data_IF_849411541265
#
_entry.id   IF_849411541265
#
_cell.length_a   1.000
_cell.length_b   1.000
_cell.length_c   1.000
_cell.angle_alpha   90.00
_cell.angle_beta   90.00
_cell.angle_gamma   90.00
#
_symmetry.space_group_name_H-M   'P 1'
#
loop_
_entity.id
_entity.type
_entity.pdbx_description
1 polymer ?
#
# COMPACT_ATOMS: atom_id res chain seq x y z
N UNK A 1 -37.37 17.19 -4.14
CA UNK A 1 -36.37 18.40 -3.78
C UNK A 1 -35.28 17.50 -4.53
N UNK A 2 -33.93 18.53 -4.99
CA UNK A 2 -32.97 17.77 -5.81
C UNK A 2 -32.46 16.64 -4.74
N UNK A 3 -32.08 15.28 -5.28
CA UNK A 3 -31.29 14.59 -4.61
C UNK A 3 -29.50 15.22 -4.52
N UNK A 4 -29.25 15.89 -3.71
CA UNK A 4 -28.05 16.83 -3.77
C UNK A 4 -27.02 15.54 -3.98
N UNK A 5 -26.26 15.39 -4.42
CA UNK A 5 -25.23 13.98 -4.41
C UNK A 5 -24.54 14.53 -3.42
N UNK A 6 -24.11 13.45 -2.65
CA UNK A 6 -22.86 13.97 -1.66
C UNK A 6 -21.55 14.26 -2.17
N UNK A 7 -20.83 15.28 -1.70
CA UNK A 7 -19.93 15.69 -2.34
C UNK A 7 -18.63 16.39 -1.16
N UNK A 8 -17.48 15.90 -0.95
CA UNK A 8 -16.40 16.16 -0.87
C UNK A 8 -15.58 16.61 -1.27
N UNK A 9 -14.59 18.17 -0.23
CA UNK A 9 -13.60 18.41 -0.74
C UNK A 9 -12.12 17.79 -0.72
N UNK A 10 -11.29 18.40 -1.07
CA UNK A 10 -9.88 17.85 -1.15
C UNK A 10 -9.16 18.14 0.42
N UNK A 11 -9.62 18.97 1.11
CA UNK A 11 -9.33 19.43 2.52
C UNK A 11 -9.72 18.16 3.73
N UNK A 12 -10.87 17.20 3.42
CA UNK A 12 -11.03 16.18 3.62
C UNK A 12 -10.39 15.59 4.08
N UNK A 13 -9.54 15.31 3.02
CA UNK A 13 -8.59 14.02 3.25
C UNK A 13 -6.94 14.20 3.21
N UNK A 14 -5.93 13.38 3.64
CA UNK A 14 -4.48 13.62 4.02
C UNK A 14 -3.62 13.18 2.67
N UNK A 15 -4.23 11.90 2.12
CA UNK A 15 -3.74 11.35 1.01
C UNK A 15 -3.63 12.46 -0.12
N UNK A 16 -2.08 12.83 -0.36
CA UNK A 16 -1.73 13.48 -1.31
C UNK A 16 -2.25 13.25 -3.23
N UNK A 17 -2.87 12.13 -3.13
CA UNK A 17 -2.89 11.41 -4.39
C UNK A 17 -4.98 11.84 -4.29
N UNK A 18 -5.65 11.34 -3.59
CA UNK A 18 -6.57 11.92 -3.27
C UNK A 18 -7.11 13.67 -3.19
N UNK A 19 -5.78 14.24 -2.71
CA UNK A 19 -6.67 15.81 -2.86
C UNK A 19 -6.03 16.30 -4.39
N UNK A 20 -4.91 15.70 -5.10
CA UNK A 20 -4.66 15.90 -6.69
C UNK A 20 -5.99 15.68 -7.58
N UNK A 21 -6.90 14.72 -7.46
CA UNK A 21 -7.69 14.34 -7.73
C UNK A 21 -9.14 15.20 -7.85
N UNK A 22 -9.00 14.95 -6.81
CA UNK A 22 -10.18 16.06 -6.47
C UNK A 22 -10.19 17.31 -6.80
N UNK A 23 -8.83 18.16 -7.03
CA UNK A 23 -8.61 19.22 -7.48
C UNK A 23 -8.59 19.43 -8.86
N UNK A 24 -8.47 17.98 -9.48
CA UNK A 24 -7.75 18.29 -10.88
C UNK A 24 -9.75 18.08 -11.82
N UNK A 25 -10.27 17.35 -10.91
CA UNK A 25 -11.24 16.71 -11.53
C UNK A 25 -12.96 17.22 -10.92
N UNK A 26 -12.48 18.17 -9.42
CA UNK A 26 -13.63 18.52 -9.09
C UNK A 26 -14.25 19.81 -9.67
N UNK A 27 -15.00 20.05 -9.38
CA UNK A 27 -15.88 21.35 -9.31
C UNK A 27 -16.35 22.33 -8.23
N UNK A 28 -16.47 23.25 -8.04
CA UNK A 28 -16.24 24.41 -7.22
C UNK A 28 -17.80 24.17 -6.40
N UNK A 29 -17.65 23.66 -5.26
CA UNK A 29 -19.11 23.42 -4.01
C UNK A 29 -19.29 23.63 -2.83
N UNK A 30 -20.38 23.32 -2.33
CA UNK A 30 -19.89 23.24 -0.84
C UNK A 30 -19.30 21.69 -0.54
N UNK A 31 -18.91 21.39 0.67
CA UNK A 31 -18.45 20.30 0.90
C UNK A 31 -19.46 19.89 2.07
N UNK A 32 -19.77 18.63 2.03
CA UNK A 32 -20.82 18.25 2.71
C UNK A 32 -20.62 18.21 4.52
N UNK A 33 -19.12 17.72 4.37
CA UNK A 33 -18.61 17.61 5.75
C UNK A 33 -18.05 18.42 6.32
N UNK A 34 -17.06 19.85 5.81
CA UNK A 34 -16.61 20.77 6.58
C UNK A 34 -17.42 22.01 6.47
N UNK A 35 -18.63 21.66 5.15
CA UNK A 35 -19.31 23.37 5.15
C UNK A 35 -18.65 24.10 4.08
N UNK A 36 -16.99 24.02 3.89
CA UNK A 36 -16.47 25.15 2.91
C UNK A 36 -16.75 25.04 0.90
N UNK A 37 -16.79 25.88 1.04
CA UNK A 37 -16.94 26.09 -0.56
C UNK A 37 -15.55 25.93 -1.10
N UNK A 38 -15.43 24.82 -2.06
CA UNK A 38 -14.11 24.83 -2.53
C UNK A 38 -14.04 23.63 -3.90
N UNK A 39 -13.15 22.86 -4.49
CA UNK A 39 -13.08 21.69 -5.29
C UNK A 39 -13.37 20.54 -4.46
N UNK A 40 -14.90 19.96 -5.07
CA UNK A 40 -15.38 19.24 -4.47
C UNK A 40 -15.37 17.87 -5.36
N UNK A 41 -15.69 16.49 -5.15
CA UNK A 41 -16.15 15.30 -5.81
C UNK A 41 -17.15 14.75 -5.37
N UNK A 42 -17.66 13.66 -6.01
CA UNK A 42 -19.08 12.97 -5.53
C UNK A 42 -18.54 12.25 -4.74
N UNK A 43 -19.19 12.01 -3.89
CA UNK A 43 -18.53 10.79 -2.96
C UNK A 43 -18.56 9.13 -3.38
N UNK A 44 -19.66 8.99 -4.76
CA UNK A 44 -19.34 7.86 -5.61
C UNK A 44 -18.30 8.15 -5.92
N UNK A 45 -17.58 8.74 -6.82
CA UNK A 45 -16.03 8.85 -7.20
C UNK A 45 -15.12 8.81 -6.79
N UNK A 46 -15.13 8.92 -5.43
CA UNK A 46 -14.20 8.76 -4.12
C UNK A 46 -14.49 7.36 -3.91
N UNK A 47 -15.57 6.48 -3.69
CA UNK A 47 -15.71 5.69 -3.19
C UNK A 47 -14.96 4.69 -4.06
N UNK A 48 -14.59 4.77 -5.54
CA UNK A 48 -14.71 4.32 -6.71
C UNK A 48 -12.97 4.19 -6.51
N UNK A 49 -12.33 5.14 -6.01
CA UNK A 49 -11.15 5.33 -5.57
C UNK A 49 -10.89 4.36 -4.95
N UNK A 50 -11.50 4.04 -3.68
CA UNK A 50 -10.97 3.35 -2.89
C UNK A 50 -11.44 2.33 -2.86
N UNK A 51 -12.25 1.86 -3.58
CA UNK A 51 -12.73 0.10 -3.83
C UNK A 51 -11.61 -0.44 -4.77
N UNK A 52 -11.23 0.46 -6.00
CA UNK A 52 -9.76 -0.19 -6.91
C UNK A 52 -8.39 -0.02 -5.67
N UNK A 53 -8.43 0.71 -4.75
CA UNK A 53 -7.34 0.39 -4.28
C UNK A 53 -7.06 -1.06 -3.21
N UNK A 54 -8.70 -0.66 -2.54
CA UNK A 54 -8.86 -1.98 -1.21
C UNK A 54 -8.69 -3.05 -2.14
N UNK A 55 -9.20 -3.37 -3.52
CA UNK A 55 -9.13 -4.41 -4.66
C UNK A 55 -7.62 -5.10 -4.56
N UNK A 56 -6.83 -3.83 -5.11
CA UNK A 56 -5.51 -4.26 -5.29
C UNK A 56 -4.81 -4.41 -4.63
N UNK A 57 -4.81 -3.83 -3.42
CA UNK A 57 -3.46 -4.10 -2.76
C UNK A 57 -4.17 -4.58 -1.16
N UNK A 58 -5.40 -4.93 -1.25
CA UNK A 58 -6.00 -5.87 0.60
C UNK A 58 -6.71 -7.30 -0.20
N UNK A 59 -6.68 -7.60 1.03
CA UNK A 59 -7.70 -8.90 0.68
C UNK A 59 -8.45 -9.28 1.93
N UNK A 60 -9.83 -9.58 1.66
CA UNK A 60 -10.43 -9.63 3.10
C UNK A 60 -10.32 -10.72 3.72
N UNK A 61 -10.34 -10.82 5.07
CA UNK A 61 -10.14 -12.04 5.95
C UNK A 61 -10.98 -12.61 6.10
N UNK A 62 -11.08 -13.86 6.66
CA UNK A 62 -12.27 -14.93 7.11
C UNK A 62 -13.07 -14.07 8.28
N UNK A 63 -14.35 -14.13 8.04
CA UNK A 63 -15.71 -13.63 8.84
C UNK A 63 -15.91 -14.29 10.10
N UNK A 64 -15.04 -15.65 9.91
CA UNK A 64 -14.94 -16.52 11.82
C UNK A 64 -14.26 -17.59 11.35
N UNK A 65 -14.24 -18.46 12.92
CA UNK A 65 -13.61 -19.15 13.04
C UNK A 65 -13.20 -20.32 12.09
N UNK A 66 -12.08 -20.85 11.54
CA UNK A 66 -12.29 -22.21 10.44
C UNK A 66 -12.48 -23.27 11.53
N UNK A 67 -12.67 -24.12 10.90
CA UNK A 67 -13.29 -25.76 11.45
C UNK A 67 -12.45 -25.86 13.03
N UNK A 68 -11.05 -26.05 12.48
CA UNK A 68 -10.06 -26.25 13.53
C UNK A 68 -10.16 -25.30 14.73
N UNK A 69 -9.99 -24.17 14.08
CA UNK A 69 -10.21 -22.92 15.47
C UNK A 69 -11.72 -23.20 16.53
N UNK A 70 -12.68 -23.61 15.80
CA UNK A 70 -14.19 -23.64 16.32
C UNK A 70 -13.64 -25.00 17.27
N UNK A 71 -13.25 -26.07 17.27
CA UNK A 71 -12.21 -27.38 17.53
C UNK A 71 -11.47 -26.89 18.56
N UNK A 72 -10.60 -26.10 18.58
CA UNK A 72 -10.23 -25.81 19.09
C UNK A 72 -10.65 -24.70 20.98
N UNK A 73 -11.55 -24.18 20.23
CA UNK A 73 -12.25 -23.41 21.28
C UNK A 73 -13.54 -24.07 22.17
N UNK A 74 -13.72 -25.13 21.15
CA UNK A 74 -15.04 -25.94 21.98
C UNK A 74 -14.65 -26.92 23.35
N UNK A 75 -12.98 -27.46 22.75
CA UNK A 75 -12.04 -28.40 23.47
C UNK A 75 -11.89 -27.38 24.55
N UNK A 76 -11.72 -26.22 24.54
CA UNK A 76 -11.02 -25.16 25.65
C UNK A 76 -9.23 -24.91 25.13
N UNK A 77 -8.84 -25.24 24.26
CA UNK A 77 -7.44 -24.82 23.76
C UNK A 77 -7.36 -23.46 23.54
N UNK A 78 -8.05 -23.01 23.15
CA UNK A 78 -8.13 -21.56 22.31
C UNK A 78 -9.71 -20.82 23.17
N UNK A 79 -9.27 -19.49 24.06
CA UNK A 79 -10.65 -18.82 24.91
C UNK A 79 -11.34 -18.46 23.46
N UNK A 80 -11.12 -17.48 22.58
CA UNK A 80 -11.71 -16.41 21.97
C UNK A 80 -11.12 -16.40 20.48
N UNK A 81 -11.78 -16.55 19.51
CA UNK A 81 -11.57 -16.01 18.17
C UNK A 81 -11.69 -14.53 17.65
N UNK A 82 -10.56 -14.03 16.65
CA UNK A 82 -10.52 -12.56 16.29
C UNK A 82 -10.17 -12.45 14.75
N UNK A 83 -11.11 -11.20 14.28
CA UNK A 83 -10.75 -11.51 12.93
C UNK A 83 -9.25 -11.42 12.76
N UNK A 84 -8.76 -11.66 11.74
CA UNK A 84 -7.33 -11.16 11.87
C UNK A 84 -7.59 -9.58 10.37
N UNK A 85 -6.40 -8.69 10.76
CA UNK A 85 -6.49 -7.46 9.98
C UNK A 85 -7.31 -6.28 10.58
N UNK A 86 -7.68 -5.76 9.89
CA UNK A 86 -8.44 -4.49 10.25
C UNK A 86 -9.40 -4.33 9.81
N UNK A 87 -10.43 -3.40 10.81
CA UNK A 87 -11.78 -3.22 10.30
C UNK A 87 -12.14 -2.62 9.04
N UNK A 88 -12.55 -2.62 7.52
CA UNK A 88 -13.07 -2.09 6.96
C UNK A 88 -12.76 -0.35 6.57
N UNK A 89 -13.90 0.16 7.60
CA UNK A 89 -13.70 1.09 8.12
C UNK A 89 -12.81 1.92 8.66
N UNK A 90 -11.61 1.40 9.59
CA UNK A 90 -10.29 1.60 9.55
C UNK A 90 -9.37 2.02 9.02
N UNK A 91 -9.63 0.99 7.96
CA UNK A 91 -8.73 1.05 6.99
C UNK A 91 -8.74 1.91 5.45
N UNK A 92 -10.36 2.70 5.40
CA UNK A 92 -10.46 3.78 4.48
C UNK A 92 -10.08 4.82 5.44
N UNK A 93 -9.69 5.03 6.96
CA UNK A 93 -9.98 6.31 7.04
C UNK A 93 -8.21 6.42 7.11
N UNK A 94 -7.28 5.39 7.20
CA UNK A 94 -6.09 4.99 7.24
C UNK A 94 -5.05 5.59 6.05
N UNK A 95 -6.08 4.78 4.80
CA UNK A 95 -5.62 5.10 3.65
C UNK A 95 -5.97 6.74 2.84
N UNK A 96 -7.16 6.74 2.97
CA UNK A 96 -7.39 8.34 2.95
C UNK A 96 -7.14 9.35 3.83
N UNK A 97 -6.54 9.03 4.88
CA UNK A 97 -6.46 10.04 6.06
C UNK A 97 -7.64 11.07 6.17
N UNK A 98 -9.41 10.43 6.67
CA UNK A 98 -10.40 11.39 6.54
C UNK A 98 -10.81 10.77 7.73
N UNK A 99 -12.10 11.55 8.24
CA UNK A 99 -13.00 11.59 9.50
C UNK A 99 -13.69 10.11 9.50
N UNK A 100 -13.56 9.17 10.46
CA UNK A 100 -15.01 8.39 10.69
C UNK A 100 -16.10 8.48 10.10
N UNK A 101 -16.48 9.45 9.91
CA UNK A 101 -17.79 10.17 9.14
C UNK A 101 -17.93 9.51 7.89
N UNK A 102 -16.69 10.40 7.04
CA UNK A 102 -16.80 10.18 5.73
C UNK A 102 -15.78 8.42 5.51
N UNK A 103 -15.52 8.24 5.96
CA UNK A 103 -15.21 6.44 6.24
C UNK A 103 -16.33 5.88 6.11
N UNK A 104 -17.12 5.72 6.88
CA UNK A 104 -18.34 4.92 7.51
C UNK A 104 -19.78 5.30 6.12
N UNK A 105 -19.53 6.30 5.64
CA UNK A 105 -20.33 6.84 4.23
C UNK A 105 -19.77 6.19 2.92
N UNK A 106 -18.20 6.30 2.57
CA UNK A 106 -17.66 5.35 1.53
C UNK A 106 -17.65 4.18 2.01
N UNK A 107 -17.86 3.05 3.09
CA UNK A 107 -17.85 1.96 3.36
C UNK A 107 -19.45 1.95 3.12
N UNK A 108 -20.51 2.40 2.92
CA UNK A 108 -21.85 2.34 3.22
C UNK A 108 -22.08 2.24 1.66
N UNK A 109 -21.70 2.88 1.10
CA UNK A 109 -21.66 3.01 -0.64
C UNK A 109 -21.48 1.89 -1.40
N UNK A 110 -19.73 1.22 -0.53
CA UNK A 110 -19.27 0.30 -0.92
C UNK A 110 -20.36 -1.15 -0.72
N UNK A 111 -20.53 -1.16 0.42
CA UNK A 111 -21.68 -2.20 1.18
C UNK A 111 -23.16 -2.42 0.04
N UNK A 112 -23.14 -1.31 -0.24
CA UNK A 112 -24.76 -1.64 -1.17
C UNK A 112 -24.47 -1.84 -2.46
N UNK A 113 -23.16 -1.83 -3.08
CA UNK A 113 -22.33 -2.11 -4.34
C UNK A 113 -22.41 -3.69 -4.81
N UNK A 114 -21.66 -4.24 -3.74
CA UNK A 114 -21.26 -5.67 -2.83
C UNK A 114 -22.68 -6.61 -2.76
N UNK A 115 -23.64 -5.48 -2.38
CA UNK A 115 -24.53 -6.55 -1.44
C UNK A 115 -25.86 -7.45 -2.88
N UNK A 116 -26.25 -8.67 -2.44
CA UNK A 116 -27.27 -8.56 -2.97
C UNK A 116 -28.40 -8.44 -2.70
N UNK A 117 -29.85 -8.43 -2.95
CA UNK A 117 -30.98 -8.66 -2.18
C UNK A 117 -31.03 -10.04 -1.50
N UNK A 118 -30.19 -11.07 -1.84
CA UNK A 118 -30.68 -12.43 -1.22
C UNK A 118 -29.43 -12.79 -0.28
N UNK A 119 -28.08 -11.86 -0.31
CA UNK A 119 -26.93 -11.62 0.90
C UNK A 119 -28.07 -10.93 2.23
N UNK A 120 -28.84 -9.84 1.75
CA UNK A 120 -29.31 -9.34 3.07
C UNK A 120 -30.72 -10.35 3.31
N UNK A 121 -31.42 -11.13 2.62
CA UNK A 121 -32.28 -11.99 3.18
C UNK A 121 -31.78 -13.49 3.97
N UNK A 122 -30.50 -13.64 3.83
CA UNK A 122 -30.16 -14.84 4.21
C UNK A 122 -28.82 -14.25 5.42
N UNK A 123 -28.91 -13.05 5.43
CA UNK A 123 -27.41 -12.68 6.57
C UNK A 123 -26.31 -13.29 6.23
N UNK A 124 -25.84 -12.83 4.85
CA UNK A 124 -24.56 -13.38 4.53
C UNK A 124 -23.80 -11.83 4.87
N UNK A 125 -22.43 -12.46 5.21
CA UNK A 125 -21.23 -11.57 5.50
C UNK A 125 -21.23 -11.00 4.05
N UNK A 126 -21.49 -9.78 3.30
CA UNK A 126 -20.72 -9.48 2.09
C UNK A 126 -19.58 -8.29 2.05
N UNK A 127 -18.83 -8.05 0.97
CA UNK A 127 -17.96 -7.52 1.11
C UNK A 127 -18.11 -5.64 1.44
N UNK A 128 -17.35 -5.17 1.97
CA UNK A 128 -17.25 -3.71 2.88
C UNK A 128 -18.70 -3.70 3.66
N UNK A 129 -19.32 -4.99 4.51
CA UNK A 129 -20.04 -4.73 5.31
C UNK A 129 -18.95 -4.19 6.67
N UNK A 130 -20.11 -3.67 7.34
CA UNK A 130 -19.24 -3.26 9.12
C UNK A 130 -17.94 -4.43 10.01
N UNK A 131 -18.64 -5.67 9.60
CA UNK A 131 -17.37 -6.61 10.42
C UNK A 131 -17.05 -6.95 9.55
N UNK A 132 -16.93 -6.63 8.11
CA UNK A 132 -15.42 -6.76 7.41
C UNK A 132 -13.79 -6.74 7.75
N UNK A 133 -13.39 -7.42 7.54
CA UNK A 133 -11.78 -7.02 8.28
C UNK A 133 -10.91 -7.37 6.55
N UNK A 134 -9.91 -6.65 6.67
CA UNK A 134 -8.83 -6.49 5.49
C UNK A 134 -7.49 -6.45 5.90
N UNK A 135 -6.83 -7.43 5.35
CA UNK A 135 -5.01 -7.33 5.85
C UNK A 135 -4.40 -7.12 4.04
N UNK A 136 -3.50 -6.47 4.61
CA UNK A 136 -2.59 -6.27 3.02
C UNK A 136 -2.32 -7.29 2.39
N UNK A 137 -2.75 -7.32 1.29
CA UNK A 137 -2.11 -8.30 0.14
C UNK A 137 -0.93 -8.61 -0.05
N UNK A 138 -0.09 -9.27 0.28
CA UNK A 138 1.06 -10.18 0.23
C UNK A 138 1.57 -9.88 -1.03
N UNK A 139 2.55 -8.40 -1.22
CA UNK A 139 2.60 -8.24 -2.77
C UNK A 139 3.63 -9.67 -3.34
N UNK A 140 2.63 -11.08 -3.58
CA UNK A 140 2.66 -11.89 -4.55
C UNK A 140 4.12 -10.90 -5.62
N UNK A 141 5.18 -11.24 -5.18
CA UNK A 141 6.47 -10.82 -6.29
C UNK A 141 5.91 -10.51 -7.49
N UNK A 142 4.97 -11.38 -8.32
CA UNK A 142 4.47 -11.81 -9.48
C UNK A 142 5.74 -12.74 -10.37
N UNK A 143 5.85 -12.56 -11.47
CA UNK A 143 7.80 -13.15 -12.16
C UNK A 143 8.64 -12.81 -11.43
N UNK A 144 8.49 -11.23 -10.72
CA UNK A 144 9.59 -10.51 -10.07
C UNK A 144 10.12 -11.45 -8.73
N UNK A 145 9.00 -12.02 -8.18
CA UNK A 145 8.86 -12.53 -6.82
C UNK A 145 9.85 -14.04 -6.81
N UNK A 146 9.63 -14.52 -7.86
CA UNK A 146 10.21 -15.95 -8.84
C UNK A 146 11.37 -15.79 -9.82
N UNK A 147 12.01 -14.47 -9.93
CA UNK A 147 13.00 -14.72 -10.86
C UNK A 147 13.96 -13.85 -10.11
N UNK A 148 13.89 -13.34 -9.35
CA UNK A 148 14.93 -12.27 -8.50
C UNK A 148 15.77 -12.89 -7.24
N UNK A 149 15.43 -14.31 -6.78
CA UNK A 149 15.84 -15.38 -6.18
C UNK A 149 17.20 -16.05 -7.07
N UNK A 150 16.24 -16.44 -8.50
CA UNK A 150 17.01 -17.50 -9.63
C UNK A 150 18.12 -16.29 -9.98
N UNK A 151 17.67 -14.80 -10.22
CA UNK A 151 19.03 -13.43 -10.60
C UNK A 151 19.87 -13.76 -9.69
N UNK A 152 19.84 -12.94 -8.61
CA UNK A 152 20.77 -13.34 -7.24
C UNK A 152 21.56 -14.80 -7.47
N UNK A 153 20.94 -15.84 -7.31
CA UNK A 153 21.89 -16.53 -7.04
C UNK A 153 22.35 -17.18 -8.48
N UNK A 154 22.25 -16.57 -9.75
CA UNK A 154 22.94 -16.52 -10.81
C UNK A 154 24.45 -15.80 -10.85
N UNK A 155 24.16 -14.54 -10.28
CA UNK A 155 24.92 -13.32 -10.51
C UNK A 155 26.05 -13.95 -9.28
N UNK A 156 25.79 -14.47 -7.73
CA UNK A 156 26.73 -15.02 -7.13
C UNK A 156 27.43 -16.63 -7.67
N UNK A 157 26.91 -17.22 -8.08
CA UNK A 157 27.12 -18.84 -8.65
C UNK A 157 28.23 -19.11 -9.86
N UNK A 158 27.29 -18.00 -11.05
CA UNK A 158 27.86 -18.40 -12.32
C UNK A 158 28.44 -17.35 -13.38
N UNK A 159 27.72 -16.21 -13.06
CA UNK A 159 28.55 -14.85 -14.37
C UNK A 159 28.14 -13.27 -13.41
N UNK A 160 29.19 -13.44 -12.25
CA UNK A 160 29.26 -11.73 -11.69
C UNK A 160 29.41 -10.72 -12.52
N UNK A 161 30.38 -11.13 -14.28
CA UNK A 161 30.72 -9.69 -14.23
C UNK A 161 30.34 -9.53 -16.04
N UNK A 162 29.64 -10.48 -16.29
CA UNK A 162 29.57 -10.75 -17.80
C UNK A 162 28.29 -11.07 -17.98
N UNK A 163 26.90 -10.80 -16.92
CA UNK A 163 25.89 -11.66 -17.75
C UNK A 163 24.94 -10.54 -18.09
N UNK A 164 24.82 -10.73 -20.12
CA UNK A 164 24.00 -9.97 -20.83
C UNK A 164 22.48 -10.09 -20.15
N UNK A 165 22.14 -11.34 -20.13
CA UNK A 165 20.66 -11.95 -19.30
C UNK A 165 20.69 -11.05 -17.44
N UNK A 166 21.47 -10.83 -16.71
CA UNK A 166 21.36 -9.85 -15.83
C UNK A 166 21.15 -8.19 -16.29
N UNK A 167 21.65 -8.22 -17.37
CA UNK A 167 21.49 -6.84 -18.06
C UNK A 167 19.74 -6.50 -18.07
N UNK A 168 19.40 -7.65 -18.90
CA UNK A 168 18.50 -7.45 -19.62
C UNK A 168 16.93 -7.80 -18.15
N UNK A 169 17.32 -8.46 -17.37
CA UNK A 169 16.39 -8.56 -16.32
C UNK A 169 16.40 -7.01 -15.76
N UNK A 170 17.65 -6.74 -15.18
CA UNK A 170 17.49 -5.31 -14.66
C UNK A 170 16.90 -3.90 -15.32
N UNK A 171 17.07 -4.12 -16.72
CA UNK A 171 16.33 -3.25 -17.59
C UNK A 171 14.85 -3.05 -17.57
N UNK A 172 14.32 -4.82 -17.55
CA UNK A 172 12.96 -4.92 -17.31
C UNK A 172 12.42 -4.05 -16.44
N UNK A 173 13.25 -4.61 -14.94
CA UNK A 173 12.66 -4.43 -13.66
C UNK A 173 12.56 -2.75 -13.56
N UNK A 174 13.76 -2.24 -13.93
CA UNK A 174 14.14 -0.55 -13.87
C UNK A 174 13.75 0.41 -15.53
N UNK A 175 13.18 -0.24 -15.88
CA UNK A 175 12.26 0.58 -17.06
C UNK A 175 11.59 1.70 -16.43
N UNK A 176 11.74 3.02 -17.37
CA UNK A 176 11.38 4.02 -17.09
C UNK A 176 11.21 4.28 -15.78
N UNK A 177 11.86 3.70 -14.63
CA UNK A 177 12.07 4.20 -13.03
C UNK A 177 12.09 5.34 -12.84
N UNK A 178 12.92 6.45 -13.69
CA UNK A 178 13.09 7.70 -13.41
C UNK A 178 11.61 8.65 -13.67
N UNK A 179 10.78 7.82 -13.80
CA UNK A 179 9.09 8.47 -14.51
C UNK A 179 8.64 8.51 -13.09
N UNK A 180 8.87 7.52 -12.22
CA UNK A 180 7.87 7.19 -11.29
C UNK A 180 8.31 8.06 -10.31
N UNK A 181 7.22 8.03 -9.11
CA UNK A 181 7.40 8.40 -7.86
C UNK A 181 7.05 7.90 -6.64
N UNK A 182 7.37 8.64 -5.48
CA UNK A 182 6.76 8.49 -4.47
C UNK A 182 5.31 8.43 -4.15
N UNK A 183 4.50 8.14 -3.26
CA UNK A 183 3.50 8.63 -2.57
C UNK A 183 3.30 9.98 -2.24
N UNK A 184 4.75 10.80 -1.82
CA UNK A 184 4.60 12.25 -2.01
C UNK A 184 4.86 12.82 -2.55
N UNK A 185 4.80 12.13 -4.26
CA UNK A 185 5.06 13.10 -5.40
C UNK A 185 6.50 13.08 -5.47
N UNK A 186 7.36 12.41 -4.87
CA UNK A 186 9.32 13.30 -4.74
C UNK A 186 9.45 11.85 -6.07
N UNK A 187 10.76 12.21 -7.12
CA UNK A 187 11.48 11.21 -7.72
C UNK A 187 11.91 10.19 -7.07
N UNK A 188 11.26 8.70 -7.30
CA UNK A 188 11.92 7.92 -6.65
C UNK A 188 13.79 7.58 -6.80
N UNK A 189 13.96 7.89 -7.93
CA UNK A 189 15.45 8.10 -8.66
C UNK A 189 15.86 9.47 -7.82
N UNK A 190 17.06 9.50 -6.81
CA UNK A 190 17.65 10.68 -6.75
C UNK A 190 19.55 10.43 -7.10
N UNK A 191 19.57 11.42 -7.73
CA UNK A 191 20.92 11.53 -8.20
C UNK A 191 21.93 11.99 -6.76
N UNK A 192 23.05 11.55 -6.77
CA UNK A 192 24.17 11.45 -5.95
C UNK A 192 25.39 11.94 -6.38
N UNK A 193 25.98 12.73 -5.96
CA UNK A 193 27.30 13.42 -6.57
C UNK A 193 27.78 15.29 -6.14
N UNK A 194 29.17 15.40 -6.30
CA UNK A 194 29.62 16.36 -6.24
C UNK A 194 28.51 17.71 -7.05
N UNK A 195 27.22 18.38 -6.43
CA UNK A 195 27.03 19.56 -6.61
C UNK A 195 25.35 19.36 -6.65
N UNK A 196 25.03 18.28 -6.23
CA UNK A 196 23.60 17.23 -5.91
C UNK A 196 23.49 17.62 -4.35
N UNK A 197 22.32 17.59 -4.27
CA UNK A 197 21.64 17.51 -2.44
C UNK A 197 22.22 16.38 -1.87
N UNK A 198 22.19 15.03 -2.63
CA UNK A 198 23.20 13.98 -2.04
C UNK A 198 24.46 14.08 -2.39
N UNK A 199 25.58 14.93 -1.95
CA UNK A 199 27.15 15.04 -2.32
C UNK A 199 27.73 14.28 -1.53
N UNK A 200 27.23 13.52 -0.17
CA UNK A 200 28.45 12.64 0.50
C UNK A 200 27.30 10.85 0.33
N UNK A 201 27.82 10.11 0.13
CA UNK A 201 27.63 8.38 0.20
C UNK A 201 28.10 8.24 1.65
N UNK A 202 27.50 7.36 2.81
CA UNK A 202 28.07 6.62 3.56
C UNK A 202 27.99 4.73 3.72
N UNK A 203 28.96 4.19 3.23
CA UNK A 203 29.33 2.82 3.84
C UNK A 203 29.14 2.38 4.82
N UNK A 204 28.27 1.73 5.43
CA UNK A 204 28.03 1.03 7.18
C UNK A 204 28.42 -0.19 6.68
N UNK A 205 29.52 -1.08 7.49
CA UNK A 205 29.80 -2.18 7.83
C UNK A 205 29.70 -2.73 8.86
N UNK A 206 28.81 -3.83 9.32
CA UNK A 206 28.90 -4.27 10.67
C UNK A 206 30.27 -5.72 10.80
N UNK A 207 31.50 -5.23 12.04
CA UNK A 207 32.36 -6.34 12.07
C UNK A 207 31.58 -7.50 13.34
N UNK A 208 32.06 -8.25 13.34
CA UNK A 208 32.04 -9.13 14.52
C UNK A 208 33.31 -9.08 15.50
N UNK A 209 34.58 -8.68 15.01
CA UNK A 209 35.37 -8.37 16.10
C UNK A 209 36.07 -7.35 15.65
N UNK A 210 37.52 -6.76 16.52
CA UNK A 210 37.98 -5.48 16.33
C UNK A 210 39.31 -6.09 15.38
N UNK A 211 39.64 -7.16 15.27
CA UNK A 211 40.25 -7.83 14.64
C UNK A 211 39.75 -8.21 13.35
N UNK A 212 38.78 -8.12 12.75
CA UNK A 212 38.14 -8.38 11.94
C UNK A 212 37.92 -6.82 10.87
N UNK A 213 37.99 -5.77 11.72
CA UNK A 213 37.90 -4.63 11.24
C UNK A 213 38.89 -3.56 11.21
N UNK A 214 40.11 -3.99 12.01
CA UNK A 214 41.56 -3.71 11.88
C UNK A 214 41.90 -4.39 10.47
N UNK A 215 41.96 -5.96 9.81
CA UNK A 215 41.85 -6.32 8.94
C UNK A 215 41.80 -5.83 7.41
N UNK A 216 40.31 -5.24 7.70
CA UNK A 216 39.19 -4.44 6.90
C UNK A 216 39.84 -2.97 6.57
N UNK A 217 40.18 -2.33 7.49
CA UNK A 217 40.73 -1.11 7.18
C UNK A 217 42.65 -0.80 6.67
N UNK A 218 43.19 -2.04 6.53
CA UNK A 218 44.47 -2.28 6.27
C UNK A 218 44.17 -2.59 4.51
N UNK A 219 43.27 -2.47 3.95
CA UNK A 219 42.87 -3.04 2.51
C UNK A 219 42.88 -2.01 1.83
N UNK A 220 44.02 -1.90 0.45
CA UNK A 220 43.89 -0.47 0.02
C UNK A 220 42.70 -0.22 -0.90
N UNK A 221 41.42 -1.15 -0.96
CA UNK A 221 40.65 -0.70 -1.49
C UNK A 221 39.67 0.33 -0.83
N UNK A 222 39.65 0.18 0.40
CA UNK A 222 38.67 1.06 1.38
C UNK A 222 39.38 2.75 1.34
N UNK A 223 40.20 2.47 1.15
CA UNK A 223 41.14 4.04 0.95
C UNK A 223 40.91 4.71 -0.60
N UNK A 224 40.10 4.20 -1.43
CA UNK A 224 39.99 4.82 -2.31
C UNK A 224 38.83 5.16 -2.92
N UNK A 225 38.11 5.26 -1.47
CA UNK A 225 36.72 6.47 -1.94
C UNK A 225 36.53 7.35 -1.24
N UNK A 226 37.65 8.23 -1.55
CA UNK A 226 37.51 9.42 -0.96
C UNK A 226 37.22 10.88 -2.22
#
# INVERSE_FOLDING_TARGET
MADGETRVCHQCFEDEFLKREIRRNGTKDECAYCGKTLLTLPLEEIANLFESAIETHYERTPSGPSYMEESMIQHGLMDFWYPEGQPVEDLIEEIGGTSADIAGDIRSLLEDRHSTREDYEMGNATEFDSESHYEGRAIAGGELGEEWPRFEHNLKTTSRYMSVKALKTLDKIFHKIEEHRTYQNKPVIIEAGPGTPLSTLFRARVFQSGESLDAALQRPEVSALH
#
